data_IF_835865679902
#
_entry.id   IF_835865679902
#
_cell.length_a   1.000
_cell.length_b   1.000
_cell.length_c   1.000
_cell.angle_alpha   90.00
_cell.angle_beta   90.00
_cell.angle_gamma   90.00
#
_symmetry.space_group_name_H-M   'P 1'
#
loop_
_entity.id
_entity.type
_entity.pdbx_description
1 polymer ?
#
# COMPACT_ATOMS: atom_id res chain seq x y z
N UNK A 1 -11.37 -2.28 8.79
CA UNK A 1 -9.59 -2.43 7.69
C UNK A 1 -8.86 -2.47 8.72
N UNK A 2 -8.28 -1.63 9.49
CA UNK A 2 -7.18 -1.27 10.39
C UNK A 2 -7.39 -2.91 11.36
N UNK A 3 -8.18 -2.91 11.82
CA UNK A 3 -8.52 -3.95 12.78
C UNK A 3 -8.55 -5.44 12.23
N UNK A 4 -8.62 -5.41 10.52
CA UNK A 4 -8.74 -6.92 10.06
C UNK A 4 -7.49 -7.01 9.43
N UNK A 5 -7.26 -8.50 9.40
CA UNK A 5 -6.07 -8.86 8.58
C UNK A 5 -6.37 -8.16 7.07
N UNK A 6 -4.93 -6.90 6.67
CA UNK A 6 -5.15 -6.44 5.67
C UNK A 6 -3.87 -6.32 5.35
N UNK A 7 -3.57 -5.92 3.81
CA UNK A 7 -2.68 -5.49 2.87
C UNK A 7 -2.92 -4.09 2.80
N UNK A 8 -1.76 -3.40 3.61
CA UNK A 8 -1.37 -2.29 3.27
C UNK A 8 -0.21 -1.77 2.01
N UNK A 9 -0.44 -0.81 1.11
CA UNK A 9 0.38 -0.73 0.25
C UNK A 9 0.58 1.11 -0.07
N UNK A 10 1.63 1.53 0.38
CA UNK A 10 1.99 2.90 0.41
C UNK A 10 2.89 3.38 -0.91
N UNK A 11 2.35 4.02 -1.63
CA UNK A 11 3.42 4.55 -3.12
C UNK A 11 3.49 6.20 -2.99
N UNK A 12 4.41 6.20 -3.30
CA UNK A 12 4.57 7.84 -3.95
C UNK A 12 5.88 7.94 -5.08
N UNK A 13 5.94 8.51 -6.07
CA UNK A 13 6.10 8.75 -7.29
C UNK A 13 7.12 10.24 -6.66
N UNK A 14 6.86 10.59 -6.19
CA UNK A 14 7.33 12.11 -5.62
C UNK A 14 7.30 12.48 -4.07
N UNK A 15 7.48 12.00 -3.16
CA UNK A 15 7.17 12.50 -1.57
C UNK A 15 7.35 14.02 -1.92
N UNK A 16 7.44 14.83 -2.17
CA UNK A 16 7.63 16.23 -1.94
C UNK A 16 6.02 16.80 -2.05
N UNK A 17 5.35 15.44 -3.04
CA UNK A 17 3.60 15.91 -3.04
C UNK A 17 3.06 15.09 -2.39
N UNK A 18 3.63 14.09 -1.41
CA UNK A 18 2.61 13.43 -0.87
C UNK A 18 2.68 11.98 -0.89
N UNK A 19 1.95 10.78 -1.05
CA UNK A 19 1.84 9.20 -1.28
C UNK A 19 0.22 8.93 -1.48
N UNK A 20 0.19 7.47 -1.49
CA UNK A 20 -0.93 7.21 -1.79
C UNK A 20 -1.19 5.99 -0.81
N UNK A 21 -1.95 5.46 -0.08
CA UNK A 21 -2.16 4.49 0.68
C UNK A 21 -3.50 3.61 0.21
N UNK A 22 -3.13 2.36 0.10
CA UNK A 22 -4.28 1.26 -0.40
C UNK A 22 -4.53 0.21 0.61
N UNK A 23 -5.07 0.07 0.94
CA UNK A 23 -5.78 -0.46 2.84
C UNK A 23 -6.79 -1.76 2.22
N UNK A 24 -6.35 -2.86 2.06
CA UNK A 24 -7.23 -4.23 1.41
C UNK A 24 -7.02 -5.09 2.39
N UNK A 25 -8.55 -5.92 2.91
CA UNK A 25 -8.85 -6.81 3.77
C UNK A 25 -8.91 -8.34 2.95
N UNK A 26 -9.24 -9.45 3.84
CA UNK A 26 -9.72 -10.99 3.04
C UNK A 26 -10.81 -10.99 2.18
N UNK A 27 -11.74 -9.56 2.63
CA UNK A 27 -13.30 -9.92 1.69
C UNK A 27 -13.13 -8.63 0.79
N UNK A 28 -11.85 -8.36 0.27
CA UNK A 28 -12.22 -7.61 -0.88
C UNK A 28 -12.37 -6.19 -0.62
N UNK A 29 -12.86 -5.31 0.66
CA UNK A 29 -12.73 -4.19 0.89
C UNK A 29 -11.48 -3.64 0.51
N UNK A 30 -11.41 -2.89 -0.31
CA UNK A 30 -10.64 -1.25 -0.52
C UNK A 30 -10.42 -0.49 -0.01
N UNK A 31 -9.63 0.34 0.66
CA UNK A 31 -9.71 1.88 1.34
C UNK A 31 -8.13 2.08 0.47
N UNK A 32 -8.66 3.59 0.27
CA UNK A 32 -7.65 4.41 -0.34
C UNK A 32 -7.55 5.77 -0.31
N UNK A 33 -6.38 6.48 -0.14
CA UNK A 33 -6.36 7.97 0.37
C UNK A 33 -5.15 8.27 -0.35
N UNK A 34 -5.03 9.82 -0.39
CA UNK A 34 -4.04 10.53 -0.95
C UNK A 34 -3.41 11.59 0.33
N UNK A 35 -2.64 11.24 0.76
CA UNK A 35 -1.59 12.07 1.63
C UNK A 35 -0.38 12.75 1.73
N UNK A 36 -0.73 14.05 2.25
CA UNK A 36 0.06 15.15 1.79
C UNK A 36 1.59 14.31 3.09
N UNK A 37 0.89 14.14 4.21
CA UNK A 37 2.00 13.59 5.50
C UNK A 37 0.59 12.49 6.08
N UNK A 38 1.43 12.00 7.33
CA UNK A 38 0.93 11.53 8.09
C UNK A 38 -0.07 11.51 8.45
N UNK A 39 0.18 13.02 9.39
CA UNK A 39 -1.10 13.86 9.78
C UNK A 39 -2.08 14.56 8.87
N UNK A 40 -2.08 14.21 7.59
CA UNK A 40 -2.67 14.97 6.37
C UNK A 40 -3.36 13.77 5.70
N UNK A 41 -4.49 12.91 6.14
CA UNK A 41 -4.72 12.26 5.29
C UNK A 41 -6.05 12.55 4.25
N UNK A 42 -6.00 12.55 2.99
CA UNK A 42 -7.27 12.56 1.88
C UNK A 42 -8.06 11.50 1.63
N UNK A 43 -8.65 10.98 2.64
CA UNK A 43 -9.72 9.92 2.31
C UNK A 43 -11.10 10.58 1.33
N UNK A 44 -10.99 11.43 1.21
CA UNK A 44 -12.47 11.75 -0.18
C UNK A 44 -11.78 11.38 -1.53
N UNK A 45 -10.29 10.92 -1.96
CA UNK A 45 -9.50 11.35 -3.19
C UNK A 45 -10.20 9.46 -2.84
N UNK A 46 -10.44 8.92 -4.45
CA UNK A 46 -11.21 7.48 -4.58
C UNK A 46 -10.35 7.09 -6.17
N UNK A 47 -9.44 6.07 -5.98
CA UNK A 47 -8.59 5.60 -7.00
C UNK A 47 -9.71 4.76 -7.82
N UNK A 48 -9.16 4.61 -9.15
CA UNK A 48 -10.17 3.60 -9.89
C UNK A 48 -9.25 2.03 -10.23
N UNK A 49 -8.64 1.92 -9.00
CA UNK A 49 -8.23 0.54 -8.48
C UNK A 49 -9.03 -0.20 -8.93
N UNK A 50 -8.63 -1.47 -9.32
CA UNK A 50 -9.23 -2.95 -9.25
C UNK A 50 -8.86 -4.14 -8.45
N UNK A 51 -9.04 -4.42 -7.40
CA UNK A 51 -9.38 -5.58 -6.47
C UNK A 51 -9.81 -6.73 -6.90
N UNK A 52 -9.08 -7.73 -6.80
CA UNK A 52 -9.35 -9.31 -6.27
C UNK A 52 -9.02 -9.89 -5.46
N UNK A 53 -9.60 -10.89 -4.24
CA UNK A 53 -9.00 -11.69 -3.40
C UNK A 53 -9.76 -13.03 -3.53
N UNK A 54 -8.67 -13.63 -3.38
CA UNK A 54 -8.61 -15.05 -3.35
C UNK A 54 -8.71 -15.54 -2.09
N UNK A 55 -9.78 -16.55 -1.51
CA UNK A 55 -9.91 -17.14 0.02
C UNK A 55 -9.33 -18.43 0.27
N UNK A 56 -8.26 -19.04 -0.04
CA UNK A 56 -8.12 -20.60 0.15
C UNK A 56 -8.57 -21.09 1.72
N UNK A 57 -9.56 -21.61 1.91
CA UNK A 57 -9.67 -21.57 3.02
C UNK A 57 -8.84 -22.61 4.41
N UNK A 58 -8.43 -22.11 5.47
CA UNK A 58 -7.14 -22.56 6.62
C UNK A 58 -6.12 -22.30 5.72
N UNK A 59 -5.71 -21.89 4.45
CA UNK A 59 -4.44 -21.57 4.04
C UNK A 59 -4.03 -20.36 4.13
N UNK A 60 -4.32 -19.62 2.78
CA UNK A 60 -4.07 -18.05 2.85
C UNK A 60 -5.08 -17.27 2.37
N UNK A 61 -4.52 -16.10 2.19
CA UNK A 61 -6.00 -15.42 1.08
C UNK A 61 -5.03 -14.46 -0.31
N UNK A 62 -4.96 -14.23 -1.10
CA UNK A 62 -4.22 -13.52 -2.61
C UNK A 62 -5.04 -12.13 -2.60
N UNK A 63 -4.38 -10.98 -2.72
CA UNK A 63 -4.83 -9.96 -3.26
C UNK A 63 -3.97 -9.71 -4.63
N UNK A 64 -4.83 -9.77 -5.78
CA UNK A 64 -4.37 -9.06 -6.94
C UNK A 64 -4.88 -7.78 -6.98
N UNK A 65 -4.13 -6.65 -7.55
CA UNK A 65 -4.61 -4.98 -7.36
C UNK A 65 -4.20 -4.82 -9.03
N UNK A 66 -4.86 -3.74 -9.64
CA UNK A 66 -4.26 -2.96 -10.80
C UNK A 66 -4.54 -1.60 -10.36
N UNK A 67 -3.69 -0.51 -10.65
CA UNK A 67 -3.80 0.69 -10.06
C UNK A 67 -3.73 1.40 -11.08
N UNK A 68 -4.70 2.59 -12.12
CA UNK A 68 -4.38 2.97 -12.91
C UNK A 68 -2.87 4.13 -12.56
N UNK A 69 -1.68 4.24 -12.99
CA UNK A 69 0.00 4.98 -12.82
C UNK A 69 -0.70 6.53 -12.81
N UNK A 70 -1.35 6.95 -14.45
CA UNK A 70 -1.73 7.98 -14.57
C UNK A 70 -2.53 8.68 -13.04
N UNK A 71 -3.33 7.97 -12.40
CA UNK A 71 -3.64 8.27 -11.11
C UNK A 71 -2.73 9.10 -10.02
N UNK A 72 -1.37 8.17 -10.10
CA UNK A 72 -0.70 8.60 -9.05
C UNK A 72 0.35 9.74 -9.41
N UNK A 73 0.53 9.98 -10.79
CA UNK A 73 1.42 10.92 -11.43
C UNK A 73 2.71 9.80 -11.61
N UNK A 74 2.61 9.03 -11.92
CA UNK A 74 3.60 7.84 -11.91
C UNK A 74 3.90 7.41 -13.28
N UNK A 75 5.20 6.83 -13.57
CA UNK A 75 5.50 6.61 -15.11
C UNK A 75 6.58 5.86 -14.82
N UNK A 76 6.15 4.50 -16.13
CA UNK A 76 7.23 3.28 -16.28
C UNK A 76 8.22 4.43 -16.86
N UNK A 77 9.59 3.32 -16.73
CA UNK A 77 10.94 3.76 -17.33
C UNK A 77 12.11 4.32 -16.38
N UNK A 78 13.08 4.76 -16.69
CA UNK A 78 14.58 4.96 -15.78
C UNK A 78 14.55 6.02 -14.75
N UNK A 79 13.25 7.04 -15.50
CA UNK A 79 13.66 8.77 -15.07
C UNK A 79 12.84 8.66 -14.04
N UNK A 80 12.27 7.81 -13.24
CA UNK A 80 11.59 7.91 -12.46
C UNK A 80 11.62 7.25 -11.36
N UNK A 81 11.46 7.26 -9.97
CA UNK A 81 11.82 6.31 -9.17
C UNK A 81 10.59 6.19 -7.93
N UNK A 82 10.18 5.02 -7.54
CA UNK A 82 9.15 5.02 -6.96
C UNK A 82 9.64 4.87 -5.42
N UNK A 83 8.96 5.59 -4.80
CA UNK A 83 9.17 4.81 -2.75
C UNK A 83 7.83 4.42 -2.59
N UNK A 84 7.99 2.99 -2.07
CA UNK A 84 6.79 2.50 -1.53
C UNK A 84 7.02 1.53 -0.48
N UNK A 85 6.19 0.87 0.28
CA UNK A 85 5.98 -0.45 1.01
C UNK A 85 4.89 -0.97 0.80
N UNK A 86 4.90 -2.36 0.94
CA UNK A 86 4.06 -3.36 1.07
C UNK A 86 4.00 -3.69 3.07
N UNK A 87 2.79 -3.64 3.39
CA UNK A 87 2.68 -3.66 4.67
C UNK A 87 1.56 -5.40 4.98
N UNK A 88 1.72 -5.67 6.21
CA UNK A 88 1.03 -6.24 6.60
C UNK A 88 0.36 -6.09 8.20
N UNK A 89 -1.26 -5.90 8.38
CA UNK A 89 -1.67 -5.94 10.05
C UNK A 89 -2.13 -7.34 9.91
N UNK A 90 -2.06 -8.21 10.47
CA UNK A 90 -2.67 -9.73 10.68
C UNK A 90 -2.94 -9.40 12.29
N UNK A 91 -4.34 -9.22 12.61
CA UNK A 91 -4.60 -9.49 14.01
C UNK A 91 -4.88 -10.71 14.43
N UNK A 92 -4.00 -10.63 15.72
CA UNK A 92 -4.45 -11.73 17.09
C UNK A 92 -5.10 -11.62 17.94
N UNK A 93 -4.91 -12.93 18.93
CA UNK A 93 -6.34 -13.14 20.04
C UNK A 93 -5.72 -11.34 21.11
N UNK A 94 -6.73 -11.08 21.74
CA UNK A 94 -6.82 -10.03 22.45
C UNK A 94 -6.51 -8.35 22.20
N UNK A 95 -6.97 -8.76 21.12
CA UNK A 95 -6.41 -6.88 19.96
C UNK A 95 -5.22 -6.70 19.69
N UNK A 96 -4.42 -7.58 20.09
CA UNK A 96 -2.47 -7.22 19.51
C UNK A 96 -2.69 -7.73 17.88
N UNK A 97 -1.36 -7.24 17.36
CA UNK A 97 -1.01 -7.58 16.26
C UNK A 97 -0.11 -8.09 15.68
N UNK A 98 -0.10 -8.49 15.07
CA UNK A 98 1.41 -9.01 14.11
C UNK A 98 1.90 -8.24 13.26
N UNK A 99 2.43 -7.52 12.20
CA UNK A 99 3.11 -6.63 11.59
C UNK A 99 4.33 -6.67 11.04
N UNK A 100 4.47 -6.60 9.57
CA UNK A 100 5.12 -6.96 8.60
C UNK A 100 4.94 -6.15 7.64
N UNK A 101 6.56 -5.91 7.33
CA UNK A 101 7.10 -4.90 5.83
C UNK A 101 8.19 -5.49 4.85
N UNK A 102 7.68 -5.19 3.90
CA UNK A 102 8.75 -5.27 2.61
C UNK A 102 9.62 -4.83 2.73
N UNK A 103 9.82 -3.52 3.10
CA UNK A 103 11.12 -2.33 3.51
C UNK A 103 10.80 -2.39 5.35
N UNK A 104 11.34 -2.41 6.01
CA UNK A 104 11.42 -2.43 7.48
C UNK A 104 11.52 -1.07 7.77
N UNK A 105 10.94 -0.31 8.73
CA UNK A 105 10.91 1.10 8.69
C UNK A 105 11.78 1.59 9.84
N UNK A 106 11.91 0.54 10.75
CA UNK A 106 12.82 0.84 12.15
C UNK A 106 11.51 1.40 13.23
N UNK A 107 10.46 2.27 12.51
CA UNK A 107 9.46 2.66 13.36
C UNK A 107 7.66 1.95 13.17
N UNK A 108 6.95 2.25 14.15
CA UNK A 108 6.10 1.58 14.83
C UNK A 108 4.49 2.03 13.78
N UNK A 109 5.07 3.03 13.12
CA UNK A 109 3.90 3.55 11.59
C UNK A 109 4.21 3.33 10.43
N UNK A 110 3.81 2.57 9.44
CA UNK A 110 3.87 2.23 8.02
C UNK A 110 3.93 3.65 7.35
N UNK A 111 3.13 5.09 7.93
CA UNK A 111 3.29 6.36 7.46
C UNK A 111 5.01 6.70 7.76
N UNK A 112 5.62 5.89 8.06
CA UNK A 112 7.46 6.59 7.92
C UNK A 112 7.64 6.54 6.87
N UNK A 113 7.32 7.23 5.96
CA UNK A 113 8.50 7.14 4.51
C UNK A 113 9.81 7.51 4.20
N UNK A 114 10.67 7.59 5.57
CA UNK A 114 12.45 7.52 5.45
C UNK A 114 12.36 5.91 5.45
N UNK A 115 12.22 5.16 5.63
CA UNK A 115 12.28 3.84 5.56
C UNK A 115 11.90 2.86 4.32
N UNK A 116 10.89 3.02 3.47
CA UNK A 116 10.48 3.17 2.29
C UNK A 116 11.36 1.87 1.51
N UNK A 117 10.56 1.70 0.85
CA UNK A 117 11.73 1.16 -0.44
C UNK A 117 12.21 1.68 -1.63
N UNK A 118 12.97 1.67 -2.32
CA UNK A 118 12.89 2.60 -3.83
C UNK A 118 12.39 1.73 -4.81
N UNK A 119 12.09 1.52 -5.82
CA UNK A 119 11.79 1.37 -6.67
C UNK A 119 12.16 2.07 -8.26
N UNK A 120 12.71 1.57 -9.29
CA UNK A 120 13.57 1.71 -9.99
C UNK A 120 13.34 1.34 -11.38
N UNK A 121 14.31 2.27 -12.70
CA UNK A 121 14.06 1.24 -14.07
C UNK A 121 12.29 0.14 -13.90
N UNK A 122 11.79 0.83 -13.43
CA UNK A 122 9.77 0.06 -13.88
C UNK A 122 9.79 -0.09 -15.14
N UNK A 123 9.90 -0.95 -15.65
CA UNK A 123 9.55 -1.93 -17.00
C UNK A 123 7.89 -2.35 -17.26
N UNK A 124 7.19 -2.33 -18.20
CA UNK A 124 5.93 -3.27 -18.29
C UNK A 124 6.45 -4.70 -19.28
N UNK A 125 6.44 -5.90 -18.68
CA UNK A 125 6.72 -7.01 -19.44
C UNK A 125 5.62 -7.06 -20.44
N UNK A 126 6.35 -7.60 -21.76
CA UNK A 126 5.37 -7.99 -22.62
C UNK A 126 5.30 -9.42 -22.79
#
# INVERSE_FOLDING_TARGET
MWRDDSEEIFISPDLAKGYYQFAINSKGVLMDSQNLSADTPDSSWTSNAKVEVTVEKNKRWIVTMSVPLAELGAKVGENQTWVLNFNRSKPLEEGSFVESSWSPTGSSSYHDTSGWGKMTKVVIQQ
#
